data_IF_391862683613
#
_entry.id   IF_391862683613
#
_cell.length_a   1.000
_cell.length_b   1.000
_cell.length_c   1.000
_cell.angle_alpha   90.00
_cell.angle_beta   90.00
_cell.angle_gamma   90.00
#
_symmetry.space_group_name_H-M   'P 1'
#
loop_
_entity.id
_entity.type
_entity.pdbx_description
1 polymer ?
#
# COMPACT_ATOMS: atom_id res chain seq x y z
N UNK A 1 -30.56 36.27 28.87
CA UNK A 1 -30.71 36.12 27.34
C UNK A 1 -31.90 35.16 26.90
N UNK A 2 -32.55 35.25 25.92
CA UNK A 2 -34.23 34.72 25.82
C UNK A 2 -33.76 33.30 25.23
N UNK A 3 -35.02 32.42 25.76
CA UNK A 3 -34.46 31.14 25.09
C UNK A 3 -34.30 30.95 23.63
N UNK A 4 -35.13 31.45 23.14
CA UNK A 4 -35.48 31.60 21.30
C UNK A 4 -33.59 32.23 20.61
N UNK A 5 -33.01 33.11 21.44
CA UNK A 5 -31.46 33.40 21.51
C UNK A 5 -30.83 32.35 21.35
N UNK A 6 -30.72 31.61 22.94
CA UNK A 6 -29.76 30.48 23.21
C UNK A 6 -30.42 29.15 21.65
N UNK A 7 -31.08 28.88 21.48
CA UNK A 7 -31.85 27.62 20.30
C UNK A 7 -31.38 28.08 19.35
N UNK A 8 -31.51 29.38 18.83
CA UNK A 8 -30.35 30.24 17.42
C UNK A 8 -28.91 30.46 17.59
N UNK A 9 -28.43 30.54 18.89
CA UNK A 9 -27.11 29.82 19.04
C UNK A 9 -26.67 28.28 18.51
N UNK A 10 -27.09 27.72 19.69
CA UNK A 10 -26.64 26.06 19.34
C UNK A 10 -27.09 25.77 18.21
N UNK A 11 -27.92 26.00 17.46
CA UNK A 11 -28.43 25.85 16.25
C UNK A 11 -26.98 26.37 15.23
N UNK A 12 -26.67 27.36 15.68
CA UNK A 12 -25.76 27.90 14.58
C UNK A 12 -24.24 27.28 14.66
N UNK A 13 -23.98 26.87 16.12
CA UNK A 13 -22.70 26.40 16.54
C UNK A 13 -22.84 24.64 16.33
N UNK A 14 -24.17 23.80 16.03
CA UNK A 14 -24.27 22.72 15.17
C UNK A 14 -24.13 22.81 14.10
N UNK A 15 -24.61 24.04 13.52
CA UNK A 15 -24.21 23.80 11.70
C UNK A 15 -22.70 24.13 11.76
N UNK A 16 -22.45 24.99 12.23
CA UNK A 16 -20.75 25.44 12.34
C UNK A 16 -19.90 24.24 12.27
N UNK A 17 -19.97 23.13 13.40
CA UNK A 17 -19.57 21.78 14.07
C UNK A 17 -19.38 20.95 12.61
N UNK A 18 -20.66 20.87 12.21
CA UNK A 18 -21.25 19.81 10.91
C UNK A 18 -21.05 20.02 9.77
N UNK A 19 -20.59 21.52 9.59
CA UNK A 19 -19.55 22.08 8.35
C UNK A 19 -18.11 21.97 8.70
N UNK A 20 -17.64 21.85 9.73
CA UNK A 20 -16.43 21.72 10.16
C UNK A 20 -15.72 20.21 9.88
N UNK A 21 -16.43 19.47 10.56
CA UNK A 21 -16.37 17.83 10.15
C UNK A 21 -16.40 17.44 8.82
N UNK A 22 -16.96 17.79 8.10
CA UNK A 22 -17.63 17.28 6.96
C UNK A 22 -16.50 17.93 6.09
N UNK A 23 -16.23 19.27 6.11
CA UNK A 23 -15.21 19.91 5.30
C UNK A 23 -13.57 20.28 5.63
N UNK A 24 -13.40 19.61 6.54
CA UNK A 24 -12.01 19.67 7.30
C UNK A 24 -11.52 18.34 7.49
N UNK A 25 -12.29 17.80 8.97
CA UNK A 25 -12.02 16.44 9.47
C UNK A 25 -12.14 15.39 8.45
N UNK A 26 -13.21 15.00 7.94
CA UNK A 26 -13.48 14.04 7.25
C UNK A 26 -12.10 13.26 6.18
N UNK A 27 -12.37 14.67 5.55
CA UNK A 27 -10.95 15.07 4.42
C UNK A 27 -9.66 14.52 4.78
N UNK A 28 -9.10 14.88 6.11
CA UNK A 28 -7.57 15.12 6.45
C UNK A 28 -7.83 13.41 7.59
N UNK A 29 -8.92 12.96 7.62
CA UNK A 29 -8.99 11.47 7.42
C UNK A 29 -8.69 10.71 6.81
N UNK A 30 -9.25 10.64 5.46
CA UNK A 30 -8.75 9.95 4.41
C UNK A 30 -7.47 10.62 3.87
N UNK A 31 -6.84 11.39 4.26
CA UNK A 31 -5.46 11.68 3.62
C UNK A 31 -4.27 11.86 4.73
N UNK A 32 -4.76 11.58 5.81
CA UNK A 32 -3.60 11.82 7.03
C UNK A 32 -4.10 10.43 7.98
N UNK A 33 -3.51 9.21 7.30
CA UNK A 33 -3.95 8.04 7.84
C UNK A 33 -2.54 8.20 9.09
N UNK A 34 -3.04 7.36 10.24
CA UNK A 34 -2.43 6.71 11.67
C UNK A 34 -1.27 6.53 10.80
N UNK A 35 -0.28 6.99 11.46
CA UNK A 35 1.56 6.72 11.14
C UNK A 35 2.23 5.64 12.61
N UNK A 36 2.23 4.58 11.40
CA UNK A 36 2.40 4.00 12.36
C UNK A 36 3.80 3.55 12.68
N UNK A 37 4.93 3.61 13.50
CA UNK A 37 6.24 3.44 13.38
C UNK A 37 6.46 1.99 13.84
N UNK A 38 7.90 1.70 13.84
CA UNK A 38 8.33 0.42 14.51
C UNK A 38 8.22 0.43 15.86
N UNK A 39 7.90 1.41 16.65
CA UNK A 39 7.04 1.77 18.08
C UNK A 39 5.81 0.67 18.14
N UNK A 40 5.43 0.83 17.54
CA UNK A 40 3.61 -0.16 17.32
C UNK A 40 3.41 -1.24 17.16
N UNK A 41 5.02 -1.60 16.88
CA UNK A 41 5.24 -3.46 16.68
C UNK A 41 5.79 -3.97 17.92
N UNK A 42 6.32 -2.73 18.64
CA UNK A 42 6.84 -3.56 20.17
C UNK A 42 5.79 -4.68 20.60
N UNK A 43 6.18 -5.49 21.40
CA UNK A 43 5.23 -6.65 22.23
C UNK A 43 4.34 -7.58 21.09
N UNK A 44 4.45 -6.80 19.58
CA UNK A 44 3.42 -7.84 18.59
C UNK A 44 4.10 -8.81 17.71
N UNK A 45 5.48 -8.28 17.76
CA UNK A 45 6.65 -9.08 17.41
C UNK A 45 7.80 -9.39 17.39
N UNK A 46 9.01 -10.06 17.33
CA UNK A 46 10.52 -9.92 17.59
C UNK A 46 10.95 -9.35 16.23
N UNK A 47 10.68 -9.31 15.03
CA UNK A 47 10.96 -8.75 14.21
C UNK A 47 10.43 -7.35 13.88
N UNK A 48 11.17 -6.45 14.38
CA UNK A 48 11.13 -5.21 14.06
C UNK A 48 11.93 -4.42 12.97
N UNK A 49 13.09 -4.87 12.67
CA UNK A 49 13.49 -4.11 11.47
C UNK A 49 14.19 -5.37 11.13
N UNK A 50 15.19 -5.44 9.27
CA UNK A 50 15.81 -6.47 9.36
C UNK A 50 17.21 -7.42 9.70
N UNK A 51 17.68 -6.52 10.42
CA UNK A 51 18.65 -6.97 11.74
C UNK A 51 18.13 -7.84 12.81
N UNK A 52 16.94 -7.91 12.98
CA UNK A 52 16.32 -8.71 14.25
C UNK A 52 16.38 -9.91 13.81
N UNK A 53 15.71 -9.71 11.92
CA UNK A 53 15.89 -11.36 11.15
C UNK A 53 16.75 -11.47 11.30
N UNK A 54 18.25 -11.48 11.59
CA UNK A 54 19.37 -11.78 11.09
C UNK A 54 19.81 -11.62 9.70
N UNK A 55 19.12 -10.55 9.04
CA UNK A 55 19.49 -10.25 7.81
C UNK A 55 20.05 -8.79 7.40
N UNK A 56 20.98 -8.51 6.36
CA UNK A 56 21.98 -7.03 6.41
C UNK A 56 20.66 -6.13 6.53
N UNK A 57 21.20 -5.23 7.22
CA UNK A 57 20.46 -3.80 6.87
C UNK A 57 20.71 -2.46 6.21
N UNK A 58 21.00 -1.77 5.38
CA UNK A 58 21.09 -0.64 5.20
C UNK A 58 19.97 0.65 5.07
N UNK A 59 20.30 1.63 5.87
CA UNK A 59 19.03 2.57 6.54
C UNK A 59 19.43 3.59 4.80
N UNK A 60 17.92 3.94 4.42
CA UNK A 60 18.36 4.42 2.91
C UNK A 60 17.00 5.38 3.16
N UNK A 61 17.67 7.01 2.60
CA UNK A 61 16.32 7.67 2.44
C UNK A 61 16.66 8.23 0.65
N UNK A 62 15.11 8.17 0.10
CA UNK A 62 14.89 8.25 -1.31
C UNK A 62 14.29 9.54 -1.18
N UNK A 63 14.61 10.35 -1.96
CA UNK A 63 14.22 11.99 -2.57
C UNK A 63 12.74 11.53 -3.49
N UNK A 64 12.19 11.46 -2.68
CA UNK A 64 10.78 12.00 -4.36
C UNK A 64 11.01 12.90 -5.31
N UNK A 65 10.40 13.46 -6.44
CA UNK A 65 10.46 14.20 -7.57
C UNK A 65 9.95 15.61 -7.06
N UNK A 66 8.79 15.54 -5.93
CA UNK A 66 8.32 16.98 -5.66
C UNK A 66 8.83 16.82 -3.94
N UNK A 67 10.67 16.64 -3.39
CA UNK A 67 10.91 16.38 -2.53
C UNK A 67 10.95 15.61 -1.52
N UNK A 68 9.95 14.90 -0.83
CA UNK A 68 9.42 14.55 -0.13
C UNK A 68 10.53 13.01 0.36
N UNK A 69 11.31 13.10 1.50
CA UNK A 69 11.70 12.16 1.61
C UNK A 69 11.53 10.71 2.30
N UNK A 70 11.52 9.97 1.42
CA UNK A 70 11.34 7.95 2.03
C UNK A 70 12.08 7.87 2.95
N UNK A 71 11.83 7.19 4.09
CA UNK A 71 12.73 6.55 5.03
C UNK A 71 12.15 4.75 4.63
N UNK A 72 13.95 4.31 4.28
CA UNK A 72 13.82 2.45 3.81
C UNK A 72 14.65 1.89 4.55
N UNK A 73 14.76 0.64 4.49
CA UNK A 73 15.93 -0.18 4.54
C UNK A 73 16.26 -0.84 3.33
N UNK A 74 17.24 -1.10 3.16
CA UNK A 74 17.76 -1.87 1.82
C UNK A 74 18.33 -3.26 2.36
N UNK A 75 17.81 -4.05 2.39
CA UNK A 75 18.56 -5.72 2.44
C UNK A 75 18.86 -6.04 1.44
N UNK A 76 20.29 -5.97 1.25
CA UNK A 76 21.48 -6.52 -0.16
C UNK A 76 22.04 -7.72 -0.03
N UNK A 77 21.60 -8.53 -1.08
CA UNK A 77 22.55 -9.43 -1.36
C UNK A 77 23.98 -8.81 -1.85
N UNK A 78 24.99 -10.26 -1.85
CA UNK A 78 26.58 -9.90 -2.43
C UNK A 78 25.90 -9.85 -3.91
N UNK A 79 26.72 -9.29 -4.39
CA UNK A 79 26.36 -9.05 -5.88
C UNK A 79 26.29 -9.96 -6.67
N UNK A 80 27.74 -10.95 -6.83
CA UNK A 80 27.22 -12.52 -7.18
C UNK A 80 25.84 -13.15 -7.21
N UNK A 81 25.42 -12.97 -6.05
CA UNK A 81 23.77 -13.92 -5.48
C UNK A 81 22.84 -12.95 -5.68
N UNK A 82 23.24 -11.72 -6.20
CA UNK A 82 21.91 -10.83 -6.43
C UNK A 82 20.99 -11.69 -7.66
N UNK A 83 19.53 -12.23 -7.49
CA UNK A 83 18.87 -12.29 -8.53
C UNK A 83 18.13 -11.69 -8.87
N UNK A 84 17.88 -10.66 -8.15
CA UNK A 84 16.69 -9.51 -8.41
C UNK A 84 16.36 -8.96 -7.53
N UNK A 85 15.50 -7.56 -7.49
CA UNK A 85 15.21 -6.60 -6.06
C UNK A 85 13.86 -6.76 -6.52
N UNK A 86 13.44 -6.99 -4.84
CA UNK A 86 12.01 -6.78 -4.70
C UNK A 86 11.59 -5.75 -3.22
N UNK A 87 10.99 -4.94 -3.92
CA UNK A 87 10.41 -3.41 -3.66
C UNK A 87 9.02 -4.12 -2.65
N UNK A 88 8.71 -3.88 -1.40
CA UNK A 88 7.81 -4.16 -0.34
C UNK A 88 7.23 -2.61 0.23
N UNK A 89 5.63 -2.41 -0.22
CA UNK A 89 4.92 -2.03 -0.47
C UNK A 89 3.43 -2.33 1.16
N UNK A 90 3.63 -1.03 1.66
CA UNK A 90 2.73 -1.55 2.81
C UNK A 90 1.30 -1.14 2.42
N UNK A 91 0.83 -1.39 3.67
CA UNK A 91 -0.89 -0.42 3.89
C UNK A 91 -1.01 0.01 4.14
N UNK A 92 -2.36 0.86 4.09
CA UNK A 92 -2.44 1.85 4.76
C UNK A 92 -2.26 2.25 6.05
N UNK A 93 -1.46 3.29 6.76
CA UNK A 93 -1.73 3.76 7.86
C UNK A 93 -0.49 2.43 8.60
N UNK A 94 0.22 1.93 7.91
CA UNK A 94 1.16 1.09 8.46
C UNK A 94 2.55 1.31 8.08
N UNK A 95 3.67 0.47 8.09
CA UNK A 95 5.38 1.01 7.89
C UNK A 95 5.71 -0.10 7.52
N UNK A 96 7.14 -0.22 7.22
CA UNK A 96 8.36 -0.80 6.12
C UNK A 96 8.55 -2.01 7.46
N UNK A 97 8.23 -1.63 8.49
CA UNK A 97 8.34 -2.57 9.60
C UNK A 97 7.23 -4.02 9.19
N UNK A 98 6.41 -4.33 8.68
CA UNK A 98 5.38 -4.86 8.33
C UNK A 98 5.89 -6.13 6.98
N UNK A 99 7.10 -5.29 6.54
CA UNK A 99 7.76 -6.33 5.66
C UNK A 99 8.66 -6.89 5.93
N UNK A 100 9.44 -7.36 7.17
CA UNK A 100 10.87 -7.36 7.20
C UNK A 100 10.72 -9.59 7.69
N UNK A 101 9.72 -9.57 8.04
CA UNK A 101 9.53 -11.21 7.70
C UNK A 101 9.30 -11.27 6.33
N UNK A 102 8.89 -11.28 5.49
CA UNK A 102 8.72 -11.20 4.25
C UNK A 102 10.10 -11.05 3.56
N UNK A 103 10.66 -9.89 3.99
CA UNK A 103 12.80 -9.43 3.59
C UNK A 103 13.17 -10.50 3.55
N UNK A 104 12.99 -11.20 5.07
CA UNK A 104 13.82 -12.40 5.37
C UNK A 104 13.61 -13.96 4.54
N UNK A 105 12.73 -14.02 4.44
CA UNK A 105 11.94 -14.91 3.30
C UNK A 105 12.88 -14.86 1.70
N UNK A 106 12.60 -13.44 1.44
CA UNK A 106 12.91 -13.59 -0.16
C UNK A 106 14.70 -13.43 -0.10
N UNK A 107 14.94 -12.74 1.28
CA UNK A 107 16.47 -12.96 1.08
C UNK A 107 17.20 -14.13 1.08
N UNK A 108 16.82 -14.79 2.08
CA UNK A 108 17.35 -16.53 2.32
C UNK A 108 16.76 -17.01 0.46
N UNK A 109 16.67 -16.36 0.05
CA UNK A 109 16.25 -17.04 -1.67
C UNK A 109 17.11 -16.08 -2.63
N UNK A 110 17.78 -15.29 -2.56
CA UNK A 110 18.59 -14.31 -2.88
C UNK A 110 18.42 -13.33 -3.68
N UNK A 111 17.36 -12.71 -3.43
CA UNK A 111 16.71 -11.47 -3.63
C UNK A 111 17.26 -10.22 -2.92
N UNK A 112 17.13 -9.12 -3.17
CA UNK A 112 17.31 -8.14 -2.31
C UNK A 112 16.33 -8.03 -2.26
N UNK A 113 16.08 -6.45 -1.10
CA UNK A 113 14.59 -6.33 -0.65
C UNK A 113 15.18 -4.80 -0.48
N UNK A 114 14.03 -3.76 -0.90
CA UNK A 114 13.56 -2.46 0.01
C UNK A 114 12.57 -2.61 0.35
N UNK A 115 12.34 -2.75 1.59
CA UNK A 115 11.30 -1.89 2.79
C UNK A 115 11.34 -0.35 2.62
N UNK A 116 10.57 0.41 2.18
CA UNK A 116 10.10 1.72 2.23
C UNK A 116 9.22 2.36 3.14
N UNK A 117 8.75 3.26 3.97
CA UNK A 117 8.02 3.87 4.29
C UNK A 117 6.97 4.58 3.23
N UNK A 118 5.90 4.44 3.25
CA UNK A 118 5.16 5.41 1.81
C UNK A 118 5.00 7.11 2.35
N UNK A 119 4.65 7.77 1.56
CA UNK A 119 4.53 9.16 1.57
C UNK A 119 3.62 9.14 2.57
N UNK A 120 3.53 9.75 3.54
CA UNK A 120 2.83 10.62 4.90
C UNK A 120 2.22 8.97 6.19
N UNK A 121 3.69 7.87 5.79
CA UNK A 121 3.55 6.72 6.79
C UNK A 121 4.97 7.13 7.45
N UNK A 122 4.57 6.12 8.81
CA UNK A 122 6.38 5.71 9.41
C UNK A 122 6.77 6.79 9.37
N UNK A 123 8.35 6.88 9.21
CA UNK A 123 9.00 7.85 9.37
C UNK A 123 9.15 9.15 8.12
N UNK A 124 8.52 8.60 7.42
CA UNK A 124 8.32 9.03 5.78
C UNK A 124 8.00 10.63 5.89
N UNK A 125 8.64 11.57 5.33
CA UNK A 125 7.56 12.82 4.92
C UNK A 125 6.33 12.40 4.24
N UNK A 126 6.01 14.19 3.52
CA UNK A 126 4.82 13.97 3.06
C UNK A 126 3.95 14.32 4.38
N UNK A 127 2.90 15.30 3.62
CA UNK A 127 1.57 15.34 4.53
C UNK A 127 0.20 14.80 4.30
N UNK A 128 0.24 13.96 2.80
CA UNK A 128 -0.90 13.55 2.26
C UNK A 128 -0.75 12.19 2.07
N UNK A 129 -1.56 10.99 2.01
CA UNK A 129 -1.44 9.94 1.25
C UNK A 129 -2.78 9.80 0.03
N UNK A 130 -2.20 9.16 -0.77
CA UNK A 130 -2.84 9.63 -2.30
C UNK A 130 -3.10 8.10 -2.81
N UNK A 131 -2.65 7.09 -1.85
CA UNK A 131 -3.40 5.72 -2.77
C UNK A 131 -2.78 4.93 -4.03
N UNK A 132 -1.93 5.90 -4.14
CA UNK A 132 -1.54 5.62 -5.33
C UNK A 132 -0.81 6.24 -6.21
N UNK A 133 -1.90 7.76 -6.44
CA UNK A 133 -1.93 8.68 -7.66
C UNK A 133 -0.04 9.94 -7.34
N UNK A 134 0.68 9.23 -5.94
CA UNK A 134 1.48 10.48 -6.25
C UNK A 134 2.85 8.59 -5.63
N UNK A 135 2.12 8.02 -5.05
CA UNK A 135 2.74 6.69 -4.22
C UNK A 135 3.62 5.97 -5.54
N UNK A 136 2.38 5.63 -6.47
CA UNK A 136 3.46 5.21 -7.87
C UNK A 136 4.58 5.37 -8.57
N UNK A 137 4.65 7.11 -8.53
CA UNK A 137 5.89 7.53 -9.11
C UNK A 137 7.15 7.30 -7.84
N UNK A 138 6.90 7.33 -6.57
CA UNK A 138 7.86 7.21 -5.81
C UNK A 138 8.39 5.68 -5.98
N UNK A 139 7.72 4.94 -6.15
CA UNK A 139 7.83 3.50 -6.97
C UNK A 139 9.09 3.89 -7.43
N UNK A 140 8.84 4.30 -8.79
CA UNK A 140 9.63 4.69 -9.83
C UNK A 140 11.45 5.60 -9.53
N UNK A 141 10.70 6.37 -8.44
CA UNK A 141 12.50 7.55 -8.03
C UNK A 141 12.98 6.03 -7.22
N UNK A 142 12.18 5.17 -6.13
CA UNK A 142 12.98 3.95 -6.03
C UNK A 142 13.91 2.93 -6.11
N UNK A 143 13.04 2.79 -7.51
CA UNK A 143 13.89 1.67 -8.55
C UNK A 143 15.01 2.84 -9.45
N UNK A 144 15.42 3.59 -9.74
CA UNK A 144 15.50 5.14 -9.77
C UNK A 144 16.83 5.03 -8.92
N UNK A 145 16.50 5.59 -7.81
CA UNK A 145 17.53 5.61 -6.78
C UNK A 145 18.73 3.65 -6.80
N UNK A 146 17.93 2.74 -6.84
CA UNK A 146 18.90 1.43 -6.88
C UNK A 146 19.36 1.55 -7.85
N UNK A 147 18.83 1.60 -9.07
CA UNK A 147 19.53 1.70 -10.37
C UNK A 147 21.02 2.29 -10.69
N UNK A 148 21.23 3.29 -9.69
CA UNK A 148 22.05 4.53 -9.84
C UNK A 148 23.37 4.12 -8.72
N UNK A 149 23.09 3.40 -7.94
CA UNK A 149 23.74 2.50 -7.08
C UNK A 149 24.84 1.18 -7.77
N UNK A 150 26.85 1.83 -8.06
CA UNK A 150 27.39 1.19 -8.59
C UNK A 150 27.72 -0.19 -7.33
N UNK A 151 27.60 0.04 -6.58
CA UNK A 151 27.27 -1.14 -5.45
C UNK A 151 26.55 -2.44 -5.33
N UNK A 152 25.83 -2.22 -6.19
CA UNK A 152 23.83 -2.93 -6.00
C UNK A 152 24.03 -3.65 -7.19
N UNK A 153 23.88 -5.05 -7.70
CA UNK A 153 23.19 -5.54 -8.75
C UNK A 153 21.68 -5.58 -8.39
N UNK A 154 20.83 -4.70 -9.03
CA UNK A 154 19.50 -4.40 -8.96
C UNK A 154 18.76 -5.66 -9.68
N UNK A 155 19.40 -6.27 -11.14
CA UNK A 155 18.52 -6.82 -11.95
C UNK A 155 16.85 -7.18 -11.81
N UNK A 156 16.65 -8.01 -12.13
CA UNK A 156 14.66 -7.54 -12.74
C UNK A 156 14.13 -6.99 -11.21
N UNK A 157 12.83 -6.33 -11.35
CA UNK A 157 12.61 -5.58 -10.53
C UNK A 157 11.23 -6.11 -10.24
N UNK A 158 10.72 -6.56 -8.94
CA UNK A 158 9.54 -7.35 -8.65
C UNK A 158 8.65 -6.35 -7.55
N UNK A 159 7.57 -5.87 -7.44
CA UNK A 159 6.81 -5.66 -6.02
C UNK A 159 5.73 -6.40 -5.59
N UNK A 160 5.46 -6.19 -4.33
CA UNK A 160 5.03 -6.87 -3.42
C UNK A 160 4.50 -6.23 -3.06
N UNK A 161 3.04 -5.99 -2.92
CA UNK A 161 2.52 -4.91 -2.19
C UNK A 161 1.01 -5.67 -1.66
N UNK A 162 0.83 -4.98 -0.39
CA UNK A 162 -0.41 -5.42 0.77
C UNK A 162 -1.46 -4.08 0.70
N UNK A 163 -2.57 -4.58 0.41
CA UNK A 163 -3.77 -3.21 0.72
C UNK A 163 -3.27 -2.42 -0.36
N UNK A 164 -3.73 -1.40 0.42
CA UNK A 164 -3.01 0.34 -0.36
C UNK A 164 -1.63 -0.34 -1.01
N UNK A 165 -0.70 -0.90 -0.58
CA UNK A 165 0.75 -0.80 -1.48
C UNK A 165 0.09 -2.25 -2.75
N UNK A 166 -0.85 -2.95 -2.40
CA UNK A 166 -1.14 -3.73 -3.60
C UNK A 166 -1.84 -2.72 -4.81
N UNK A 167 -2.45 -1.89 -4.60
CA UNK A 167 -2.70 -1.36 -5.42
C UNK A 167 -1.51 -0.03 -6.41
N UNK A 168 -1.00 0.65 -5.43
CA UNK A 168 0.26 1.12 -5.66
C UNK A 168 0.81 0.54 -6.65
N UNK A 169 1.28 -1.13 -5.98
CA UNK A 169 2.17 -1.85 -7.48
C UNK A 169 1.43 -2.23 -8.83
N UNK A 170 0.06 -2.40 -8.64
CA UNK A 170 -0.15 -2.65 -9.90
C UNK A 170 -0.46 -1.17 -10.68
N UNK A 171 -0.50 0.10 -10.18
CA UNK A 171 -0.39 1.58 -10.73
C UNK A 171 0.78 1.74 -10.87
N UNK A 172 1.92 1.58 -10.07
CA UNK A 172 3.51 1.38 -10.75
C UNK A 172 3.59 0.42 -11.81
N UNK A 173 2.95 -0.84 -11.68
CA UNK A 173 3.56 -1.60 -13.13
C UNK A 173 2.94 -1.07 -14.39
N UNK A 174 1.91 -0.14 -14.05
CA UNK A 174 1.54 0.67 -15.50
C UNK A 174 1.96 1.61 -16.26
N UNK A 175 3.03 2.55 -15.37
CA UNK A 175 3.72 3.41 -15.68
C UNK A 175 5.66 3.55 -15.72
N UNK A 176 5.95 2.34 -15.26
CA UNK A 176 7.03 1.93 -15.19
C UNK A 176 7.59 0.67 -16.13
N UNK A 177 8.02 0.46 -16.68
CA UNK A 177 8.33 -1.03 -17.67
C UNK A 177 9.28 -1.60 -17.00
N UNK A 178 10.10 -1.27 -16.01
CA UNK A 178 11.36 -1.70 -15.27
C UNK A 178 10.77 -2.83 -14.77
N UNK A 179 9.26 -2.33 -13.96
CA UNK A 179 9.03 -3.74 -13.30
C UNK A 179 8.62 -4.86 -14.20
N UNK A 180 9.01 -5.93 -13.16
CA UNK A 180 8.83 -7.26 -14.19
C UNK A 180 7.92 -8.13 -13.35
N UNK A 181 7.07 -8.38 -12.36
CA UNK A 181 6.22 -9.01 -11.83
C UNK A 181 5.83 -7.84 -10.39
N UNK A 182 4.25 -8.43 -10.07
CA UNK A 182 3.71 -8.29 -9.44
C UNK A 182 3.47 -9.27 -8.48
N UNK A 183 3.49 -9.00 -7.02
CA UNK A 183 2.17 -9.74 -5.82
C UNK A 183 1.65 -8.73 -5.37
N UNK A 184 -0.08 -8.68 -5.53
CA UNK A 184 -1.14 -7.77 -4.89
C UNK A 184 -1.47 -8.49 -3.91
N UNK A 185 -1.51 -8.32 -2.66
CA UNK A 185 -1.85 -9.24 -1.74
C UNK A 185 -3.33 -8.75 -1.12
N UNK A 186 -4.60 -8.85 -1.19
CA UNK A 186 -5.47 -7.80 -0.36
C UNK A 186 -5.81 -6.44 -0.52
N UNK A 187 -5.51 -6.14 -2.20
CA UNK A 187 -5.90 -4.99 -2.71
C UNK A 187 -7.81 -4.82 -3.40
N UNK A 188 -7.29 -3.81 -3.97
CA UNK A 188 -8.97 -2.72 -4.32
C UNK A 188 -8.80 -2.74 -5.76
N UNK A 189 -9.86 -2.04 -6.21
CA UNK A 189 -10.01 -2.30 -7.93
C UNK A 189 -9.83 -0.72 -8.27
N UNK A 190 -10.71 0.32 -7.50
CA UNK A 190 -10.32 1.54 -7.44
C UNK A 190 -10.69 2.66 -5.96
N UNK A 191 -10.25 3.73 -5.82
CA UNK A 191 -10.35 4.67 -4.40
C UNK A 191 -12.09 5.05 -4.45
N UNK A 192 -12.49 4.98 -5.93
CA UNK A 192 -13.91 5.46 -4.95
C UNK A 192 -14.78 4.08 -4.62
N UNK A 193 -14.75 2.99 -4.95
CA UNK A 193 -15.55 2.02 -4.86
C UNK A 193 -15.05 1.52 -3.16
N UNK A 194 -13.79 1.33 -3.12
CA UNK A 194 -13.39 1.34 -2.03
C UNK A 194 -14.27 2.08 -0.97
N UNK A 195 -14.01 3.87 -1.27
CA UNK A 195 -14.76 4.55 -0.46
C UNK A 195 -15.87 4.57 -0.06
N UNK A 196 -16.59 4.07 -0.76
CA UNK A 196 -18.01 3.44 -0.79
C UNK A 196 -18.38 2.00 0.40
N UNK A 197 -17.62 0.99 -0.18
CA UNK A 197 -17.65 -0.17 0.49
C UNK A 197 -17.12 0.30 2.01
N UNK A 198 -15.53 1.09 2.39
CA UNK A 198 -15.56 1.71 3.40
C UNK A 198 -16.73 2.26 4.48
N UNK A 199 -17.59 3.07 3.81
CA UNK A 199 -18.67 3.95 4.30
C UNK A 199 -19.66 2.95 4.37
N UNK A 200 -20.08 1.85 3.63
CA UNK A 200 -21.43 0.94 4.25
C UNK A 200 -20.99 0.26 5.46
N UNK A 201 -19.27 -0.42 5.26
CA UNK A 201 -19.20 -1.83 6.04
C UNK A 201 -18.56 -1.50 7.78
N UNK A 202 -17.77 0.07 7.54
CA UNK A 202 -17.06 0.55 8.88
C UNK A 202 -17.50 1.58 9.44
N UNK A 203 -18.04 2.75 8.45
CA UNK A 203 -18.47 3.79 9.20
C UNK A 203 -20.12 3.82 8.88
N UNK A 204 -20.93 2.80 8.54
CA UNK A 204 -22.14 2.69 8.76
C UNK A 204 -23.64 3.82 8.82
N UNK A 205 -22.38 5.00 8.36
CA UNK A 205 -23.42 6.35 7.70
C UNK A 205 -24.50 5.86 6.39
N UNK A 206 -25.95 6.21 6.70
CA UNK A 206 -26.10 6.18 4.85
C UNK A 206 -26.24 6.94 4.02
N UNK A 207 -25.28 7.81 4.53
CA UNK A 207 -25.49 9.68 3.66
C UNK A 207 -24.24 9.51 2.85
N UNK A 208 -24.18 9.17 1.69
CA UNK A 208 -23.72 9.27 0.33
C UNK A 208 -23.11 10.37 -0.17
N UNK A 209 -24.34 11.65 0.35
CA UNK A 209 -23.49 13.09 -0.06
C UNK A 209 -22.22 13.70 0.81
N UNK A 210 -22.24 13.11 2.21
CA UNK A 210 -20.85 13.79 2.78
C UNK A 210 -19.82 13.17 2.71
N UNK A 211 -20.18 11.67 2.40
CA UNK A 211 -19.00 11.03 1.71
C UNK A 211 -18.12 11.61 0.29
N UNK A 212 -19.06 11.96 -0.21
CA UNK A 212 -18.97 12.72 -1.64
C UNK A 212 -18.16 14.25 -1.77
N UNK A 213 -18.65 15.05 -0.67
CA UNK A 213 -18.34 16.11 -0.19
C UNK A 213 -16.71 15.68 0.67
N UNK A 214 -16.49 15.36 1.31
CA UNK A 214 -15.60 14.70 1.76
C UNK A 214 -14.58 14.12 0.95
N UNK A 215 -14.65 13.18 -0.20
CA UNK A 215 -13.66 13.16 -1.29
C UNK A 215 -12.79 14.05 -1.94
N UNK A 216 -14.18 14.93 -2.55
CA UNK A 216 -13.78 16.08 -3.35
C UNK A 216 -13.31 17.12 -2.75
N UNK A 217 -13.67 17.27 -1.31
CA UNK A 217 -12.49 17.95 -0.33
C UNK A 217 -11.42 17.44 -0.67
N UNK A 218 -10.92 16.47 -0.36
CA UNK A 218 -9.90 15.58 -0.29
C UNK A 218 -8.72 15.48 -1.71
N UNK A 219 -9.58 15.66 -2.45
CA UNK A 219 -8.78 15.93 -3.97
C UNK A 219 -8.14 17.53 -4.15
N UNK A 220 -9.21 18.10 -3.52
CA UNK A 220 -8.59 19.88 -3.67
C UNK A 220 -7.46 19.98 -2.21
N UNK A 221 -7.70 19.44 -1.45
CA UNK A 221 -6.35 19.75 -0.48
C UNK A 221 -5.38 19.00 -0.83
N UNK A 222 -5.01 17.72 -1.44
CA UNK A 222 -3.78 17.23 -1.68
C UNK A 222 -3.64 16.92 -3.21
N UNK A 223 -4.04 17.47 -4.00
CA UNK A 223 -4.18 18.11 -5.44
C UNK A 223 -4.18 17.02 -6.28
N UNK A 224 -5.20 16.03 -5.79
CA UNK A 224 -4.93 14.65 -6.79
C UNK A 224 -6.08 14.27 -7.47
N UNK A 225 -6.52 13.32 -7.86
CA UNK A 225 -8.13 12.38 -8.92
C UNK A 225 -8.34 11.77 -8.19
N UNK A 226 -9.14 11.53 -7.37
CA UNK A 226 -9.36 9.67 -7.27
C UNK A 226 -9.88 8.91 -8.14
N UNK A 227 -10.17 9.19 -9.28
CA UNK A 227 -10.58 9.02 -11.01
C UNK A 227 -9.07 8.22 -11.25
N UNK A 228 -8.16 8.60 -11.03
CA UNK A 228 -7.20 8.10 -11.71
C UNK A 228 -6.10 7.20 -10.89
N UNK A 229 -6.66 6.96 -9.61
CA UNK A 229 -6.75 5.87 -8.56
C UNK A 229 -7.24 4.50 -8.94
N UNK A 230 -6.97 3.98 -9.63
CA UNK A 230 -8.08 2.80 -10.35
C UNK A 230 -7.30 1.55 -10.81
N UNK A 231 -6.60 0.74 -9.77
CA UNK A 231 -5.93 -0.78 -10.22
C UNK A 231 -6.38 -1.39 -11.49
N UNK A 232 -8.48 -1.18 -11.17
CA UNK A 232 -8.45 -2.44 -12.35
C UNK A 232 -8.75 -1.62 -13.71
N UNK A 233 -8.49 -0.37 -13.65
CA UNK A 233 -7.87 0.30 -15.74
C UNK A 233 -6.43 -0.05 -15.52
N UNK A 234 -5.35 -0.16 -14.87
CA UNK A 234 -4.06 -0.25 -15.00
C UNK A 234 -3.97 -1.59 -15.21
N UNK A 235 -4.82 -2.44 -14.54
CA UNK A 235 -4.31 -3.93 -14.49
C UNK A 235 -3.96 -4.51 -15.95
N UNK A 236 -5.26 -4.07 -16.55
CA UNK A 236 -5.42 -4.11 -18.26
C UNK A 236 -4.56 -4.14 -19.24
N UNK A 237 -3.80 -3.09 -18.95
CA UNK A 237 -2.37 -2.43 -19.48
C UNK A 237 -1.33 -3.68 -19.16
N UNK A 238 -1.43 -4.37 -18.10
CA UNK A 238 -0.11 -5.20 -17.95
C UNK A 238 -0.01 -6.07 -18.98
N UNK A 239 0.96 -6.64 -18.92
CA UNK A 239 1.45 -7.75 -19.79
C UNK A 239 2.54 -8.67 -19.07
N UNK A 240 2.84 -8.19 -17.70
CA UNK A 240 3.60 -9.23 -16.77
C UNK A 240 2.95 -10.23 -16.20
N UNK A 241 3.74 -10.75 -15.06
CA UNK A 241 3.38 -11.64 -13.93
C UNK A 241 2.58 -11.11 -12.78
N UNK A 242 1.58 -11.45 -12.79
CA UNK A 242 0.58 -11.05 -11.77
C UNK A 242 0.43 -12.27 -10.46
N UNK A 243 0.38 -11.93 -9.59
CA UNK A 243 -0.29 -13.06 -8.61
C UNK A 243 -0.82 -12.17 -7.51
N UNK A 244 -2.22 -12.27 -7.49
CA UNK A 244 -2.89 -11.92 -6.49
C UNK A 244 -3.93 -12.39 -5.36
N UNK A 245 -3.32 -12.56 -3.76
CA UNK A 245 -3.82 -13.41 -2.96
C UNK A 245 -4.72 -12.39 -2.03
N UNK A 246 -5.72 -13.13 -1.67
CA UNK A 246 -6.70 -12.55 -0.56
C UNK A 246 -7.18 -13.48 0.30
N UNK A 247 -7.83 -13.25 1.13
CA UNK A 247 -7.97 -13.95 2.51
C UNK A 247 -10.00 -13.59 2.24
N UNK A 248 -10.44 -15.11 2.20
CA UNK A 248 -12.04 -15.19 2.12
C UNK A 248 -12.78 -14.22 3.12
N UNK A 249 -12.38 -14.36 4.46
CA UNK A 249 -12.76 -13.87 5.51
C UNK A 249 -12.62 -12.10 5.47
N UNK A 250 -11.65 -11.84 4.74
CA UNK A 250 -11.60 -10.51 4.92
C UNK A 250 -12.97 -9.20 4.86
N UNK A 251 -12.43 -8.79 6.49
CA UNK A 251 -13.39 -8.11 6.94
C UNK A 251 -13.31 -6.53 6.29
N UNK A 252 -12.13 -6.20 6.13
CA UNK A 252 -11.68 -4.96 5.33
C UNK A 252 -11.62 -4.05 4.43
N UNK A 253 -11.50 -5.32 3.18
CA UNK A 253 -11.25 -5.50 2.18
C UNK A 253 -12.29 -6.66 1.22
N UNK A 254 -13.44 -6.95 0.55
CA UNK A 254 -13.58 -8.26 0.11
C UNK A 254 -13.21 -8.48 -0.89
N UNK A 255 -12.59 -9.76 -0.87
CA UNK A 255 -12.26 -10.55 -1.79
C UNK A 255 -12.88 -10.67 -2.97
N UNK A 256 -13.77 -9.78 -3.45
CA UNK A 256 -13.91 -10.08 -5.07
C UNK A 256 -13.31 -8.98 -5.91
N UNK A 257 -12.76 -7.90 -5.21
CA UNK A 257 -11.66 -7.06 -5.48
C UNK A 257 -10.89 -7.52 -6.37
N UNK A 258 -10.10 -8.96 -5.81
CA UNK A 258 -8.90 -9.37 -6.18
C UNK A 258 -9.56 -10.42 -7.11
N UNK A 259 -10.41 -11.10 -7.39
CA UNK A 259 -11.49 -12.08 -8.56
C UNK A 259 -11.41 -10.71 -9.50
N UNK A 260 -11.91 -9.51 -9.35
CA UNK A 260 -12.69 -8.66 -10.37
C UNK A 260 -11.25 -8.13 -10.82
N UNK A 261 -9.89 -8.10 -10.34
CA UNK A 261 -8.63 -7.61 -10.78
C UNK A 261 -8.08 -8.75 -11.46
N UNK A 262 -8.08 -9.69 -11.31
CA UNK A 262 -8.08 -11.10 -11.79
C UNK A 262 -8.90 -11.47 -13.23
N UNK A 263 -9.84 -11.05 -13.13
CA UNK A 263 -10.33 -11.10 -14.19
C UNK A 263 -10.03 -10.09 -15.35
N UNK A 264 -9.70 -8.72 -15.09
CA UNK A 264 -9.38 -7.89 -16.07
C UNK A 264 -7.71 -8.06 -16.14
N UNK A 265 -6.61 -8.40 -15.47
CA UNK A 265 -5.71 -8.80 -15.82
C UNK A 265 -5.37 -9.38 -17.35
N UNK A 266 -4.14 -9.24 -17.81
CA UNK A 266 -3.62 -9.78 -18.94
C UNK A 266 -2.57 -11.70 -18.37
N UNK A 267 -2.63 -12.57 -19.16
CA UNK A 267 -1.88 -13.62 -18.82
C UNK A 267 -0.57 -13.17 -18.87
N UNK A 268 0.88 -13.33 -17.94
CA UNK A 268 -0.13 -14.77 -16.64
C UNK A 268 -0.23 -13.98 -15.82
N UNK A 269 -1.18 -14.64 -15.42
CA UNK A 269 -1.97 -14.22 -14.04
C UNK A 269 -2.22 -15.89 -13.02
N UNK A 270 -2.06 -15.35 -11.82
CA UNK A 270 -2.46 -16.56 -10.63
C UNK A 270 -3.49 -15.90 -9.64
N UNK A 271 -4.34 -16.45 -8.95
CA UNK A 271 -4.92 -16.21 -8.16
C UNK A 271 -5.16 -17.27 -6.94
N UNK A 272 -4.77 -16.48 -5.82
CA UNK A 272 -4.97 -17.16 -4.69
C UNK A 272 -5.78 -16.77 -3.53
N UNK A 273 -6.99 -17.62 -2.99
CA UNK A 273 -8.05 -16.92 -2.26
C UNK A 273 -7.21 -18.20 -1.19
N UNK A 274 -7.13 -17.65 0.13
CA UNK A 274 -6.80 -18.66 1.51
C UNK A 274 -8.21 -18.65 2.24
N UNK A 275 -8.90 -19.78 2.30
CA UNK A 275 -9.71 -19.64 2.97
C UNK A 275 -9.76 -20.09 4.44
N UNK A 276 -10.35 -18.95 4.86
CA UNK A 276 -10.76 -18.43 6.15
C UNK A 276 -9.70 -17.12 7.05
N UNK A 277 -8.79 -16.79 6.03
CA UNK A 277 -8.01 -16.12 6.28
C UNK A 277 -9.04 -14.33 6.09
N UNK A 278 -8.54 -13.74 7.04
CA UNK A 278 -8.93 -12.37 7.16
C UNK A 278 -7.83 -11.41 6.73
N UNK A 279 -7.73 -9.57 6.75
CA UNK A 279 -7.02 -8.97 5.74
C UNK A 279 -5.69 -8.94 6.54
N UNK A 280 -5.02 -9.54 7.37
CA UNK A 280 -3.44 -9.27 8.00
C UNK A 280 -3.35 -10.39 8.30
N UNK A 281 -3.74 -11.42 8.53
CA UNK A 281 -3.64 -12.97 8.94
C UNK A 281 -3.15 -14.04 7.67
N UNK A 282 -3.45 -13.67 6.61
CA UNK A 282 -3.31 -14.47 5.68
C UNK A 282 -2.31 -15.12 5.37
N UNK A 283 -0.70 -14.83 6.29
CA UNK A 283 0.38 -15.52 6.09
C UNK A 283 -0.10 -16.69 6.93
N UNK A 284 -0.02 -16.14 8.18
CA UNK A 284 -0.47 -17.23 9.60
C UNK A 284 -1.25 -18.27 9.12
N UNK A 285 -2.44 -17.71 8.26
CA UNK A 285 -3.17 -18.66 8.26
C UNK A 285 -3.02 -20.18 6.61
N UNK A 286 -2.28 -19.48 5.86
CA UNK A 286 -1.72 -20.09 4.51
C UNK A 286 -0.58 -20.67 4.74
N UNK A 287 0.35 -20.57 5.77
CA UNK A 287 1.98 -21.22 6.44
C UNK A 287 2.78 -21.15 5.09
N UNK A 288 3.31 -22.18 5.46
CA UNK A 288 3.93 -22.55 4.12
C UNK A 288 3.95 -22.32 2.73
N UNK A 289 2.62 -22.85 2.81
CA UNK A 289 2.19 -22.83 1.06
C UNK A 289 2.03 -21.49 0.45
N UNK A 290 1.87 -20.22 1.35
CA UNK A 290 2.34 -18.73 1.24
C UNK A 290 3.45 -18.74 0.43
N UNK A 291 4.51 -18.87 1.32
CA UNK A 291 5.83 -19.04 1.03
C UNK A 291 6.28 -19.43 -0.27
N UNK A 292 5.75 -20.71 -0.01
CA UNK A 292 6.23 -21.61 -1.64
C UNK A 292 5.97 -20.58 -2.54
N UNK A 293 4.68 -20.04 -2.38
CA UNK A 293 3.79 -19.43 -3.60
C UNK A 293 4.86 -17.89 -4.38
N UNK A 294 4.57 -17.76 -3.15
CA UNK A 294 5.49 -16.39 -3.40
C UNK A 294 6.97 -16.93 -3.77
N UNK A 295 8.18 -17.41 -3.11
CA UNK A 295 9.30 -17.49 -3.56
C UNK A 295 9.14 -18.37 -4.92
N UNK A 296 8.06 -19.52 -5.33
CA UNK A 296 7.94 -19.61 -6.79
C UNK A 296 7.52 -18.94 -7.77
N UNK A 297 6.76 -18.10 -7.93
CA UNK A 297 6.48 -16.78 -8.90
C UNK A 297 7.98 -15.69 -8.70
N UNK A 298 8.24 -14.83 -7.62
CA UNK A 298 9.77 -14.30 -7.70
C UNK A 298 10.69 -15.22 -8.58
N UNK A 299 11.07 -15.85 -8.12
CA UNK A 299 12.11 -17.05 -8.51
C UNK A 299 11.75 -17.41 -10.19
N UNK A 300 10.54 -17.43 -10.81
CA UNK A 300 10.35 -17.85 -11.98
C UNK A 300 9.95 -16.55 -13.01
N UNK A 301 9.46 -15.64 -12.36
CA UNK A 301 9.11 -14.11 -13.09
C UNK A 301 10.62 -13.30 -13.18
N UNK A 302 11.44 -13.55 -12.44
CA UNK A 302 12.39 -12.43 -12.46
C UNK A 302 14.07 -13.23 -12.41
N UNK A 303 13.99 -14.41 -13.40
CA UNK A 303 14.78 -15.22 -14.17
C UNK A 303 15.63 -14.58 -14.76
#
# INVERSE_FOLDING_TARGET
MSLLLALIILAVLFLISAALVILVVGPLILLQPQRRTKDWYIGKTTLLEPRDAGIPQEDVVITSPDGVPLKGWLVRQPKSKAKGTIIYLHGVGDCRTAGVALARLLFRRGFNVLLYDSRAHGESGGRFCTYGYYEKHDVGTAISYLARRRDLRIGKVGLFGTSMGAAVAIQAAAIDNRIRAVVAEAGFTDLRTISVDYQKRIVKLPWHFLRNVAMSRSQKIANFKAREVSPVTDVQTLSIPILFIHGTEDRLINYEYSKTLYHYAKQPKELVLVPGANHTDIWEIAGKMYERKIISFFSKALR
#
